data_IF_837481582379
#
_entry.id   IF_837481582379
#
_cell.length_a   1.000
_cell.length_b   1.000
_cell.length_c   1.000
_cell.angle_alpha   90.00
_cell.angle_beta   90.00
_cell.angle_gamma   90.00
#
_symmetry.space_group_name_H-M   'P 1'
#
loop_
_entity.id
_entity.type
_entity.pdbx_description
1 polymer ?
#
# COMPACT_ATOMS: atom_id res chain seq x y z
N UNK A 1 56.53 3.72 -12.56
CA UNK A 1 54.99 4.17 -12.37
C UNK A 1 54.04 3.27 -12.43
N UNK A 2 53.38 3.45 -10.94
CA UNK A 2 52.21 2.14 -10.83
C UNK A 2 50.91 2.96 -10.77
N UNK A 3 50.46 2.51 -11.94
CA UNK A 3 48.68 3.16 -11.30
C UNK A 3 47.61 2.15 -10.32
N UNK A 4 47.89 2.42 -9.08
CA UNK A 4 46.58 2.01 -8.42
C UNK A 4 45.53 2.59 -8.77
N UNK A 5 44.84 1.63 -9.21
CA UNK A 5 43.33 1.63 -9.02
C UNK A 5 42.65 1.82 -7.65
N UNK A 6 42.15 3.30 -7.32
CA UNK A 6 41.39 3.32 -6.31
C UNK A 6 40.10 2.60 -7.17
N UNK A 7 39.85 1.32 -5.84
CA UNK A 7 38.35 0.55 -5.59
C UNK A 7 37.39 1.74 -5.66
N UNK A 8 36.70 1.89 -6.71
CA UNK A 8 35.24 3.13 -6.48
C UNK A 8 34.18 1.87 -4.98
N UNK A 9 34.46 2.55 -3.78
CA UNK A 9 33.57 2.32 -2.68
C UNK A 9 32.22 2.36 -3.28
N UNK A 10 31.51 1.04 -3.62
CA UNK A 10 30.30 1.24 -3.82
C UNK A 10 29.32 1.34 -2.14
N UNK A 11 28.84 2.45 -1.99
CA UNK A 11 27.79 2.72 -0.84
C UNK A 11 27.18 0.97 -0.56
N UNK A 12 27.30 0.68 0.73
CA UNK A 12 27.06 0.01 1.37
C UNK A 12 25.05 -0.37 1.46
N UNK A 13 25.07 -1.38 0.98
CA UNK A 13 23.51 -1.80 0.81
C UNK A 13 22.68 -2.12 1.78
N UNK A 14 21.99 -0.86 2.10
CA UNK A 14 21.06 -1.15 3.28
C UNK A 14 20.56 -2.78 3.23
N UNK A 15 20.89 -3.49 4.24
CA UNK A 15 20.09 -4.37 4.46
C UNK A 15 20.05 -5.32 5.81
N UNK A 16 19.49 -6.33 6.18
CA UNK A 16 19.92 -6.66 7.59
C UNK A 16 20.26 -8.29 7.26
N UNK A 17 21.65 -7.80 8.58
CA UNK A 17 22.30 -9.11 8.72
C UNK A 17 21.87 -11.01 8.43
N UNK A 18 22.39 -11.86 8.31
CA UNK A 18 21.68 -13.14 9.11
C UNK A 18 20.98 -13.27 9.87
N UNK A 19 21.66 -13.06 11.16
CA UNK A 19 21.44 -13.14 12.75
C UNK A 19 20.17 -12.11 12.45
N UNK A 20 19.87 -10.98 12.69
CA UNK A 20 18.66 -9.81 12.09
C UNK A 20 17.00 -10.75 11.46
N UNK A 21 17.92 -11.58 9.87
CA UNK A 21 16.81 -11.94 9.50
C UNK A 21 16.30 -13.69 10.02
N UNK A 22 17.04 -14.10 10.68
CA UNK A 22 17.36 -15.54 11.51
C UNK A 22 16.20 -15.50 12.81
N UNK A 23 16.25 -14.43 13.32
CA UNK A 23 15.08 -13.45 14.35
C UNK A 23 13.98 -13.57 14.09
N UNK A 24 13.89 -13.18 12.78
CA UNK A 24 12.48 -12.69 12.35
C UNK A 24 11.98 -13.75 12.00
N UNK A 25 12.81 -14.14 11.50
CA UNK A 25 12.27 -15.66 10.76
C UNK A 25 11.80 -16.78 12.16
N UNK A 26 12.10 -16.40 12.82
CA UNK A 26 12.49 -17.43 14.20
C UNK A 26 13.46 -18.78 14.24
N UNK A 27 14.01 -19.00 13.10
CA UNK A 27 14.68 -19.97 12.76
C UNK A 27 16.38 -19.27 13.37
N UNK A 28 16.87 -20.92 13.50
CA UNK A 28 18.36 -21.11 13.33
C UNK A 28 19.06 -20.11 12.16
N UNK A 29 20.04 -19.28 12.52
CA UNK A 29 21.03 -18.75 11.40
C UNK A 29 21.55 -19.88 10.52
N UNK A 30 22.05 -20.78 10.92
CA UNK A 30 21.90 -22.11 10.42
C UNK A 30 21.21 -22.53 9.45
N UNK A 31 19.69 -22.93 9.68
CA UNK A 31 18.78 -22.79 8.59
C UNK A 31 18.69 -22.03 7.75
N UNK A 32 18.84 -20.59 7.54
CA UNK A 32 18.82 -19.56 6.81
C UNK A 32 20.30 -19.89 5.99
N UNK A 33 20.96 -20.13 6.29
CA UNK A 33 22.35 -20.50 5.40
C UNK A 33 22.40 -21.48 5.24
N UNK A 34 21.47 -22.77 5.60
CA UNK A 34 21.10 -23.94 4.68
C UNK A 34 20.12 -23.73 3.53
N UNK A 35 18.94 -23.05 4.15
CA UNK A 35 18.28 -22.17 2.39
C UNK A 35 19.09 -21.85 1.57
N UNK A 36 19.80 -20.66 1.52
CA UNK A 36 20.30 -20.11 0.82
C UNK A 36 21.21 -21.04 0.18
N UNK A 37 22.11 -21.94 0.38
CA UNK A 37 22.56 -23.12 -0.07
C UNK A 37 21.94 -24.27 -0.96
N UNK A 38 21.24 -24.24 -0.59
CA UNK A 38 20.45 -25.85 -0.63
C UNK A 38 19.56 -25.58 -2.11
N UNK A 39 18.52 -23.73 -1.48
CA UNK A 39 17.90 -23.53 -2.75
C UNK A 39 17.89 -22.10 -3.01
N UNK A 40 19.30 -21.83 -3.31
CA UNK A 40 19.41 -20.24 -3.96
C UNK A 40 18.85 -19.02 -3.22
N UNK A 41 18.40 -19.14 -2.36
CA UNK A 41 17.75 -17.96 -1.60
C UNK A 41 18.81 -17.29 -1.08
N UNK A 42 19.74 -16.91 -1.76
CA UNK A 42 20.99 -15.84 -1.54
C UNK A 42 20.39 -14.42 -1.27
N UNK A 43 21.01 -13.83 -0.58
CA UNK A 43 21.30 -11.98 -0.25
C UNK A 43 21.29 -11.42 -1.60
N UNK A 44 20.97 -10.32 -1.86
CA UNK A 44 21.09 -9.45 -3.21
C UNK A 44 22.10 -9.12 -2.93
N UNK A 45 22.87 -8.31 -1.44
CA UNK A 45 24.21 -7.57 -1.16
C UNK A 45 25.01 -8.24 -0.59
N UNK A 46 26.41 -7.52 -0.29
CA UNK A 46 27.06 -7.83 1.03
C UNK A 46 27.55 -6.82 1.18
N UNK A 47 27.87 -6.20 3.19
CA UNK A 47 28.71 -5.44 3.40
C UNK A 47 30.00 -5.42 2.60
N UNK A 48 30.67 -3.96 3.16
CA UNK A 48 32.36 -3.74 2.59
C UNK A 48 32.77 -5.11 3.38
N UNK A 49 32.59 -5.16 4.41
CA UNK A 49 33.04 -6.64 5.31
C UNK A 49 33.10 -7.85 4.84
N UNK A 50 32.39 -8.06 3.77
CA UNK A 50 31.55 -9.52 3.35
C UNK A 50 30.62 -9.75 3.54
N UNK A 51 30.59 -9.45 5.00
CA UNK A 51 29.32 -9.86 5.16
C UNK A 51 27.96 -9.80 4.62
N UNK A 52 26.92 -11.04 4.46
CA UNK A 52 25.58 -11.21 3.55
C UNK A 52 24.61 -10.10 4.22
N UNK A 53 24.09 -9.37 3.31
CA UNK A 53 22.94 -8.40 3.65
C UNK A 53 21.52 -8.42 2.75
N UNK A 54 20.66 -9.11 3.66
CA UNK A 54 19.77 -9.13 3.20
C UNK A 54 18.65 -8.31 2.76
N UNK A 55 18.40 -7.68 1.72
CA UNK A 55 17.21 -6.98 1.13
C UNK A 55 15.87 -7.05 1.85
N UNK A 56 14.96 -5.93 1.65
CA UNK A 56 13.49 -5.98 1.87
C UNK A 56 13.07 -6.77 1.18
N UNK A 57 13.11 -7.10 -0.39
CA UNK A 57 12.63 -8.20 -1.12
C UNK A 57 13.48 -9.50 -0.49
N UNK A 58 14.40 -9.71 -0.30
CA UNK A 58 15.06 -10.86 0.13
C UNK A 58 14.68 -11.41 1.84
N UNK A 59 14.24 -10.29 2.36
CA UNK A 59 13.46 -10.81 4.10
C UNK A 59 12.32 -11.54 3.63
N UNK A 60 11.33 -10.96 2.51
CA UNK A 60 9.78 -10.96 2.03
C UNK A 60 10.00 -12.36 1.28
N UNK A 61 10.47 -12.64 1.07
CA UNK A 61 10.59 -14.20 0.03
C UNK A 61 10.98 -14.98 1.30
N UNK A 62 11.44 -15.16 2.09
CA UNK A 62 12.27 -15.91 3.34
C UNK A 62 10.98 -15.71 4.19
N UNK A 63 10.07 -14.89 4.52
CA UNK A 63 9.30 -14.69 5.51
C UNK A 63 8.22 -15.56 4.49
N UNK A 64 7.63 -15.52 3.14
CA UNK A 64 6.72 -16.50 2.86
C UNK A 64 6.99 -17.84 2.07
N UNK A 65 7.98 -18.08 2.23
CA UNK A 65 8.68 -19.38 2.62
C UNK A 65 8.51 -20.06 3.38
N UNK A 66 8.55 -19.95 4.93
CA UNK A 66 8.87 -19.79 5.92
C UNK A 66 7.14 -20.00 6.79
N UNK A 67 6.46 -19.12 6.03
CA UNK A 67 4.85 -18.88 5.89
C UNK A 67 4.31 -20.64 5.74
N UNK A 68 4.66 -20.72 3.76
CA UNK A 68 4.50 -21.91 3.61
C UNK A 68 4.83 -23.35 4.35
N UNK A 69 6.22 -23.69 4.95
CA UNK A 69 6.80 -24.45 5.48
C UNK A 69 5.63 -25.00 6.86
N UNK A 70 5.33 -23.56 7.40
CA UNK A 70 4.49 -23.44 8.63
C UNK A 70 3.32 -24.32 8.24
N UNK A 71 2.51 -24.15 7.32
CA UNK A 71 0.97 -24.59 6.58
C UNK A 71 1.68 -26.29 6.24
N UNK A 72 2.57 -26.60 6.17
CA UNK A 72 2.91 -27.94 5.76
C UNK A 72 3.61 -28.60 4.39
N UNK A 73 4.10 -27.55 3.74
CA UNK A 73 4.45 -27.52 2.60
C UNK A 73 5.91 -27.98 2.48
N UNK A 74 6.68 -28.81 2.30
CA UNK A 74 8.00 -29.12 2.27
C UNK A 74 8.82 -27.73 1.90
N UNK A 75 10.28 -27.64 2.60
CA UNK A 75 11.27 -26.57 2.58
C UNK A 75 11.34 -26.85 0.58
N UNK A 76 11.93 -27.42 0.46
CA UNK A 76 12.43 -28.09 -1.42
C UNK A 76 10.69 -27.04 -2.88
N UNK A 77 9.39 -27.22 -2.19
CA UNK A 77 8.67 -27.40 -2.66
C UNK A 77 8.40 -25.44 -2.20
N UNK A 78 8.31 -25.26 -1.22
CA UNK A 78 8.33 -23.79 -0.82
C UNK A 78 9.05 -22.95 -1.16
N UNK A 79 10.34 -23.15 -1.29
CA UNK A 79 11.61 -22.81 -2.03
C UNK A 79 11.28 -22.47 -3.43
N UNK A 80 10.46 -23.27 -3.96
CA UNK A 80 10.17 -23.46 -5.85
C UNK A 80 9.19 -22.61 -5.85
N UNK A 81 7.86 -22.36 -5.25
CA UNK A 81 6.89 -21.34 -5.45
C UNK A 81 7.09 -19.92 -5.21
N UNK A 82 8.23 -19.74 -4.50
CA UNK A 82 8.52 -18.20 -3.65
C UNK A 82 9.63 -17.88 -4.74
N UNK A 83 10.29 -18.74 -5.54
CA UNK A 83 11.27 -18.54 -6.67
C UNK A 83 10.69 -18.32 -7.91
N UNK A 84 9.54 -19.23 -8.10
CA UNK A 84 9.01 -18.76 -9.72
C UNK A 84 7.67 -17.20 -9.66
N UNK A 85 7.30 -16.84 -8.71
CA UNK A 85 6.44 -16.26 -8.03
C UNK A 85 6.97 -15.24 -6.68
N UNK A 86 8.07 -14.35 -6.22
CA UNK A 86 8.38 -14.02 -5.04
C UNK A 86 7.35 -13.10 -4.35
N UNK A 87 6.31 -12.80 -4.88
CA UNK A 87 5.46 -11.92 -4.55
C UNK A 87 3.86 -12.33 -4.21
N UNK A 88 3.39 -13.25 -4.98
CA UNK A 88 2.58 -14.16 -4.77
C UNK A 88 1.67 -14.06 -3.27
N UNK A 89 2.29 -13.61 -2.41
CA UNK A 89 1.58 -13.97 -1.01
C UNK A 89 1.69 -12.67 -0.74
N UNK A 90 2.54 -11.87 -0.55
CA UNK A 90 3.06 -10.49 -0.68
C UNK A 90 1.74 -9.49 -0.65
N UNK A 91 0.39 -9.59 -0.75
CA UNK A 91 -0.38 -9.01 -1.29
C UNK A 91 -1.29 -8.34 -0.58
N UNK A 92 -0.47 -7.81 0.89
CA UNK A 92 -0.88 -7.49 1.79
C UNK A 92 -0.08 -5.90 2.62
N UNK A 93 1.45 -5.84 2.26
CA UNK A 93 2.45 -5.04 1.99
C UNK A 93 2.46 -3.77 1.22
N UNK A 94 1.20 -3.06 0.55
CA UNK A 94 1.43 -1.92 0.05
C UNK A 94 0.04 -1.29 0.31
N UNK A 95 -0.71 -1.72 1.77
CA UNK A 95 -1.17 -0.73 2.46
C UNK A 95 0.17 0.34 3.28
N UNK A 96 1.51 -0.54 3.30
CA UNK A 96 2.72 0.33 3.87
C UNK A 96 2.90 1.53 2.50
N UNK A 97 3.06 1.22 1.54
CA UNK A 97 2.71 2.42 0.33
C UNK A 97 2.19 3.59 0.62
N UNK A 98 0.76 3.59 0.67
CA UNK A 98 0.10 4.67 1.43
C UNK A 98 0.89 5.81 2.39
N UNK A 99 1.58 4.77 3.27
CA UNK A 99 3.02 5.64 4.10
C UNK A 99 3.96 6.22 3.80
N UNK A 100 4.38 5.72 2.20
CA UNK A 100 5.70 6.48 1.90
C UNK A 100 5.65 8.08 1.20
N UNK A 101 4.23 8.11 0.48
CA UNK A 101 3.75 9.60 0.56
C UNK A 101 3.64 10.80 1.52
N UNK A 102 3.98 10.66 2.28
CA UNK A 102 3.87 12.06 3.67
C UNK A 102 5.19 11.77 4.17
N UNK A 103 6.45 11.16 4.02
CA UNK A 103 7.67 11.05 4.56
C UNK A 103 8.64 11.80 3.30
N UNK A 104 8.77 13.03 3.94
CA UNK A 104 10.69 13.60 3.74
C UNK A 104 10.45 14.96 4.17
N UNK A 105 11.52 15.24 4.93
CA UNK A 105 11.47 15.61 6.13
C UNK A 105 11.52 16.89 6.64
N UNK A 106 10.29 16.87 7.58
CA UNK A 106 10.42 18.14 8.24
C UNK A 106 11.77 18.40 9.62
N UNK A 107 12.47 19.26 9.55
CA UNK A 107 13.58 19.12 9.80
C UNK A 107 13.30 19.13 11.81
N UNK A 108 13.36 19.09 12.47
CA UNK A 108 14.09 19.14 14.08
C UNK A 108 12.78 19.23 15.10
N UNK A 109 12.81 18.09 16.15
CA UNK A 109 12.38 18.13 16.77
C UNK A 109 13.40 17.20 17.91
N UNK A 110 13.96 18.02 19.15
CA UNK A 110 14.93 16.99 19.79
C UNK A 110 13.72 15.89 20.40
N UNK A 111 14.66 14.94 21.06
CA UNK A 111 14.32 13.53 21.61
C UNK A 111 14.62 14.44 23.20
N UNK A 112 13.46 13.59 23.37
CA UNK A 112 13.44 13.24 25.29
C UNK A 112 13.69 11.96 25.71
N UNK A 113 14.50 12.06 26.80
CA UNK A 113 15.22 10.76 27.13
C UNK A 113 14.64 9.82 27.85
N UNK A 114 15.08 8.61 27.94
CA UNK A 114 14.37 7.35 28.50
C UNK A 114 14.02 7.45 30.16
N UNK A 115 13.18 7.05 30.28
CA UNK A 115 13.16 5.85 31.72
C UNK A 115 12.05 5.31 31.67
N UNK A 116 11.82 4.06 32.26
CA UNK A 116 10.45 3.17 32.47
C UNK A 116 10.61 2.05 32.35
N UNK A 117 11.31 0.69 33.32
CA UNK A 117 10.82 -0.23 33.21
C UNK A 117 9.80 -0.87 33.62
N UNK A 118 8.83 -2.04 33.22
CA UNK A 118 7.52 -2.38 33.51
C UNK A 118 7.93 -3.85 33.21
N UNK A 119 7.14 -4.71 34.13
CA UNK A 119 6.98 -6.22 34.02
C UNK A 119 6.41 -6.92 32.73
N UNK A 120 7.19 -8.20 32.44
CA UNK A 120 6.61 -8.99 31.17
C UNK A 120 5.56 -9.61 31.54
N UNK A 121 4.75 -8.93 30.57
CA UNK A 121 2.96 -9.44 30.91
C UNK A 121 2.85 -10.40 29.99
N UNK A 122 2.63 -11.65 30.33
CA UNK A 122 1.35 -12.93 29.72
C UNK A 122 1.22 -13.43 28.46
N UNK A 123 0.86 -14.25 28.47
CA UNK A 123 0.98 -14.86 26.43
C UNK A 123 -0.58 -14.71 25.65
N UNK A 124 -0.29 -13.90 25.06
CA UNK A 124 -1.14 -13.68 24.22
C UNK A 124 -1.99 -12.27 23.58
N UNK A 125 -1.51 -12.01 22.61
CA UNK A 125 -2.11 -10.41 22.26
C UNK A 125 -0.29 -9.38 22.08
N UNK A 126 0.58 -9.42 20.86
CA UNK A 126 1.22 -8.47 21.14
C UNK A 126 0.50 -6.96 20.66
N UNK A 127 0.74 -6.10 21.53
CA UNK A 127 0.11 -4.76 21.69
C UNK A 127 0.67 -4.50 20.77
N UNK A 128 0.01 -3.34 19.84
CA UNK A 128 0.22 -3.04 18.79
C UNK A 128 0.36 -1.01 19.47
N UNK A 129 2.04 -0.83 19.67
CA UNK A 129 1.59 1.01 20.18
C UNK A 129 2.05 2.10 19.27
N UNK A 130 1.00 2.40 19.60
CA UNK A 130 0.63 3.91 18.94
C UNK A 130 0.65 4.90 19.79
N UNK A 131 1.80 5.64 20.36
CA UNK A 131 2.32 6.40 21.40
C UNK A 131 1.44 7.89 20.97
N UNK A 132 0.67 8.71 21.22
CA UNK A 132 0.16 9.67 21.17
C UNK A 132 -1.41 9.73 20.19
N UNK A 133 -2.11 8.54 19.83
CA UNK A 133 -2.48 8.72 18.44
C UNK A 133 -3.93 8.77 19.92
N UNK A 134 -5.33 8.90 19.37
CA UNK A 134 -6.54 8.88 19.75
C UNK A 134 -7.32 7.42 20.38
N UNK A 135 -8.28 7.88 20.84
CA UNK A 135 -9.01 6.09 21.50
C UNK A 135 -9.42 5.39 20.91
N UNK A 136 -9.93 5.58 19.66
CA UNK A 136 -10.43 5.55 18.52
C UNK A 136 -9.52 4.24 17.72
N UNK A 137 -7.97 5.06 17.35
CA UNK A 137 -6.66 4.69 17.09
C UNK A 137 -6.17 3.32 17.60
N UNK A 138 -6.62 4.02 19.07
CA UNK A 138 -5.87 3.02 19.88
C UNK A 138 -6.75 1.71 20.19
N UNK A 139 -7.84 2.11 20.03
CA UNK A 139 -9.23 0.72 20.03
C UNK A 139 -8.62 -0.46 18.61
N UNK A 140 -8.35 0.86 17.76
CA UNK A 140 -8.42 -0.36 16.57
C UNK A 140 -6.99 -1.12 16.27
N UNK A 141 -6.08 -0.72 16.84
CA UNK A 141 -4.77 -1.44 17.15
C UNK A 141 -4.65 -1.87 18.24
N UNK A 142 -5.45 -2.04 18.87
CA UNK A 142 -5.66 -3.04 20.22
C UNK A 142 -6.23 -4.69 19.41
N UNK A 143 -7.50 -4.02 19.09
CA UNK A 143 -8.31 -5.05 18.16
C UNK A 143 -7.94 -5.90 17.30
N UNK A 144 -7.20 -5.02 16.11
CA UNK A 144 -6.17 -5.65 15.28
C UNK A 144 -4.81 -6.83 15.71
N UNK A 145 -4.23 -6.01 16.91
CA UNK A 145 -3.31 -6.74 17.64
C UNK A 145 -3.80 -8.02 18.63
N UNK A 146 -4.94 -8.54 18.67
CA UNK A 146 -5.67 -9.28 19.47
C UNK A 146 -6.61 -10.57 17.98
N UNK A 147 -6.37 -10.02 16.42
CA UNK A 147 -7.33 -10.73 15.66
C UNK A 147 -8.10 -10.81 15.68
N UNK A 148 -8.59 -9.46 16.13
CA UNK A 148 -10.28 -9.97 16.88
C UNK A 148 -11.05 -9.16 15.36
N UNK A 149 -11.79 -9.93 14.75
CA UNK A 149 -11.71 -9.52 13.31
C UNK A 149 -13.31 -8.57 13.41
N UNK A 150 -14.27 -9.26 14.26
CA UNK A 150 -15.44 -8.32 14.26
C UNK A 150 -15.10 -7.10 14.95
N UNK A 151 -14.48 -6.79 15.79
CA UNK A 151 -14.46 -5.32 16.37
C UNK A 151 -13.59 -4.46 15.65
N UNK A 152 -12.34 -4.73 15.08
CA UNK A 152 -11.56 -4.10 13.91
C UNK A 152 -12.65 -3.96 12.86
N UNK A 153 -14.11 -5.25 12.17
CA UNK A 153 -14.71 -4.35 10.79
C UNK A 153 -15.66 -3.09 11.74
N UNK A 154 -16.37 -3.52 13.09
CA UNK A 154 -16.82 -2.39 13.79
C UNK A 154 -16.56 -0.94 13.85
N UNK A 155 -15.05 -0.97 14.27
CA UNK A 155 -14.42 0.28 14.19
C UNK A 155 -14.71 1.15 12.93
N UNK A 156 -14.19 0.51 12.48
CA UNK A 156 -14.19 0.96 10.71
C UNK A 156 -15.48 1.62 9.85
N UNK A 157 -16.31 0.40 10.60
CA UNK A 157 -17.46 0.62 9.57
C UNK A 157 -17.73 2.40 10.39
N UNK A 158 -17.55 1.90 12.17
CA UNK A 158 -18.84 2.78 12.44
C UNK A 158 -18.16 4.72 12.20
N UNK A 159 -16.88 4.53 12.28
CA UNK A 159 -16.04 5.30 11.43
C UNK A 159 -16.08 6.00 10.10
N UNK A 160 -16.39 5.30 9.45
CA UNK A 160 -16.73 5.65 8.24
C UNK A 160 -18.14 6.07 8.07
N UNK A 161 -18.94 5.68 8.76
CA UNK A 161 -20.56 6.13 8.73
C UNK A 161 -20.53 7.68 9.27
N UNK A 162 -19.85 8.02 10.33
CA UNK A 162 -19.94 8.88 11.04
C UNK A 162 -19.05 9.95 10.60
N UNK A 163 -17.78 9.44 9.82
CA UNK A 163 -16.71 11.03 9.70
C UNK A 163 -16.83 10.71 8.22
N UNK A 164 -17.28 10.06 7.15
CA UNK A 164 -16.28 9.88 5.98
C UNK A 164 -15.20 8.66 5.83
N UNK A 165 -15.18 8.74 4.25
CA UNK A 165 -13.72 8.04 3.79
C UNK A 165 -12.82 8.79 4.30
N UNK A 166 -12.62 10.03 3.89
CA UNK A 166 -11.22 10.41 3.80
C UNK A 166 -11.02 11.01 5.29
N UNK A 167 -11.29 11.30 6.40
CA UNK A 167 -10.62 11.29 7.95
C UNK A 167 -10.46 10.01 8.34
N UNK A 168 -11.75 9.04 8.34
CA UNK A 168 -11.41 7.78 8.19
C UNK A 168 -9.73 6.82 7.86
N UNK A 169 -9.73 7.41 6.17
CA UNK A 169 -8.46 6.90 6.07
C UNK A 169 -7.52 7.62 6.54
N UNK A 170 -7.15 9.20 6.69
CA UNK A 170 -6.37 9.88 7.27
C UNK A 170 -5.69 9.77 8.87
N UNK A 171 -6.91 9.98 9.79
CA UNK A 171 -6.83 9.91 10.74
C UNK A 171 -7.17 8.60 11.76
N UNK A 172 -7.30 7.59 11.12
CA UNK A 172 -7.58 6.03 11.87
C UNK A 172 -6.88 4.97 11.24
N UNK A 173 -7.21 4.84 10.15
CA UNK A 173 -6.15 3.35 9.16
C UNK A 173 -4.81 3.67 9.08
N UNK A 174 -4.67 5.33 8.62
CA UNK A 174 -2.97 5.01 8.15
C UNK A 174 -2.36 5.37 9.53
N UNK A 175 -2.68 5.72 10.65
CA UNK A 175 -1.67 5.93 12.03
C UNK A 175 -1.59 3.97 12.67
N UNK A 176 -2.46 3.64 12.15
CA UNK A 176 -2.54 2.04 12.47
C UNK A 176 -1.88 1.45 11.58
N UNK A 177 -1.71 1.42 10.56
CA UNK A 177 -0.87 0.48 9.26
C UNK A 177 0.35 1.12 9.42
N UNK A 178 0.87 2.66 9.67
CA UNK A 178 2.13 3.16 10.33
C UNK A 178 2.58 2.07 11.17
N UNK A 179 1.97 2.02 12.60
CA UNK A 179 2.53 1.46 13.51
C UNK A 179 2.57 -0.21 13.45
N UNK A 180 1.61 -1.09 12.15
CA UNK A 180 1.83 -2.48 11.97
C UNK A 180 3.17 -2.56 11.29
N UNK A 181 3.16 -1.31 10.53
CA UNK A 181 4.71 -1.68 9.31
C UNK A 181 5.84 -1.41 10.80
N UNK A 182 5.53 -0.43 11.55
CA UNK A 182 6.92 -0.20 12.49
C UNK A 182 7.07 -1.24 13.09
N UNK A 183 6.37 -1.56 14.11
CA UNK A 183 5.95 -3.19 14.24
C UNK A 183 6.87 -4.33 13.83
N UNK A 184 6.28 -4.28 12.55
CA UNK A 184 7.18 -5.43 11.61
C UNK A 184 8.30 -4.96 11.04
N UNK A 185 8.86 -3.93 10.99
CA UNK A 185 9.78 -3.78 11.01
C UNK A 185 11.31 -4.07 11.30
N UNK A 186 10.70 -3.89 13.05
CA UNK A 186 11.16 -4.07 14.70
C UNK A 186 11.01 -5.81 14.52
N UNK A 187 10.38 -6.11 14.47
CA UNK A 187 9.86 -7.92 14.57
C UNK A 187 10.15 -8.71 13.78
N UNK A 188 9.82 -8.65 12.61
CA UNK A 188 9.70 -9.51 11.31
C UNK A 188 8.02 -9.81 11.52
N UNK A 189 7.62 -9.93 12.67
CA UNK A 189 5.80 -9.92 12.81
C UNK A 189 4.95 -9.32 12.48
N UNK A 190 3.56 -9.92 12.65
CA UNK A 190 2.15 -8.77 12.22
C UNK A 190 1.91 -8.55 10.72
N UNK A 191 2.56 -9.71 10.30
CA UNK A 191 1.32 -9.92 9.09
C UNK A 191 0.43 -10.69 8.77
N UNK A 192 -0.33 -11.57 9.89
CA UNK A 192 -1.45 -11.54 10.67
C UNK A 192 -2.60 -10.63 10.87
N UNK A 193 -1.74 -9.77 11.39
CA UNK A 193 -2.59 -8.35 11.90
C UNK A 193 -2.63 -7.47 10.90
N UNK A 194 -1.88 -7.56 9.32
CA UNK A 194 -1.86 -6.77 8.27
C UNK A 194 -3.04 -7.09 7.40
N UNK A 195 -2.77 -8.81 7.37
CA UNK A 195 -4.10 -9.42 6.39
C UNK A 195 -5.59 -9.43 7.14
N UNK A 196 -5.45 -9.23 8.44
CA UNK A 196 -6.58 -8.90 9.11
C UNK A 196 -7.73 -7.56 8.94
N UNK A 197 -6.42 -6.82 8.80
CA UNK A 197 -6.70 -5.41 8.59
C UNK A 197 -7.21 -5.23 7.54
N UNK A 198 -6.49 -5.12 6.25
CA UNK A 198 -6.83 -4.82 4.66
C UNK A 198 -7.82 -5.85 4.07
N UNK A 199 -8.09 -7.26 4.52
CA UNK A 199 -9.43 -7.68 4.63
C UNK A 199 -10.46 -7.07 5.15
N UNK A 200 -10.93 -6.79 6.29
CA UNK A 200 -11.59 -5.86 6.94
C UNK A 200 -11.77 -4.40 6.42
N UNK A 201 -10.64 -4.00 6.22
CA UNK A 201 -10.59 -2.41 5.25
C UNK A 201 -11.38 -2.38 3.97
N UNK A 202 -11.13 -2.91 3.36
CA UNK A 202 -11.43 -3.68 2.05
C UNK A 202 -13.31 -4.03 1.70
N UNK A 203 -13.52 -4.85 3.36
CA UNK A 203 -15.08 -4.96 3.41
C UNK A 203 -15.82 -4.04 3.54
N UNK A 204 -15.40 -3.12 4.51
CA UNK A 204 -16.09 -2.25 5.19
C UNK A 204 -15.96 -0.60 4.33
N UNK A 205 -14.92 -0.86 3.30
CA UNK A 205 -15.39 0.15 1.98
C UNK A 205 -15.99 -0.24 0.86
N UNK A 206 -16.42 -1.61 0.57
CA UNK A 206 -17.52 -2.07 -0.49
C UNK A 206 -18.68 -2.04 0.66
N UNK A 207 -19.22 -2.24 1.86
CA UNK A 207 -20.41 -2.21 2.16
C UNK A 207 -20.86 -0.76 2.70
N UNK A 208 -19.73 0.46 2.92
CA UNK A 208 -19.82 1.51 2.64
C UNK A 208 -20.61 1.90 1.57
N UNK A 209 -19.58 1.68 0.37
CA UNK A 209 -20.05 1.75 -1.26
C UNK A 209 -21.41 1.61 -1.67
N UNK A 210 -21.85 0.21 -0.81
CA UNK A 210 -23.11 -0.05 -1.36
C UNK A 210 -24.37 0.46 -0.42
N UNK A 211 -24.23 1.26 0.31
CA UNK A 211 -24.98 2.30 1.31
C UNK A 211 -25.20 3.69 0.73
N UNK A 212 -24.70 3.79 -0.29
CA UNK A 212 -24.49 5.10 -0.76
C UNK A 212 -25.56 5.31 -1.81
N UNK A 213 -25.96 6.16 -2.26
CA UNK A 213 -27.05 6.78 -3.02
C UNK A 213 -26.77 6.19 -4.31
N UNK A 214 -27.79 5.95 -5.75
CA UNK A 214 -27.16 5.62 -6.60
C UNK A 214 -26.79 6.73 -7.42
N UNK A 215 -25.67 6.38 -8.16
CA UNK A 215 -24.72 7.55 -9.03
C UNK A 215 -25.69 8.62 -9.79
N UNK A 216 -25.12 9.60 -10.12
CA UNK A 216 -26.01 10.77 -10.72
C UNK A 216 -25.95 10.05 -12.88
N UNK A 217 -26.64 10.41 -13.10
CA UNK A 217 -26.36 9.94 -14.57
C UNK A 217 -25.13 10.62 -15.10
N UNK A 218 -24.10 9.74 -15.43
CA UNK A 218 -22.88 10.82 -16.01
C UNK A 218 -22.13 9.46 -16.18
N UNK A 219 -21.22 9.53 -17.17
CA UNK A 219 -19.93 9.00 -17.56
C UNK A 219 -18.98 8.24 -16.24
N UNK A 220 -18.76 6.91 -15.99
CA UNK A 220 -18.38 6.93 -14.54
C UNK A 220 -16.39 7.37 -14.92
N UNK A 221 -16.20 7.30 -13.40
CA UNK A 221 -14.40 7.28 -13.38
C UNK A 221 -13.66 5.89 -12.80
N UNK A 222 -13.07 5.49 -14.04
CA UNK A 222 -12.46 4.39 -14.02
C UNK A 222 -11.22 4.36 -12.85
N UNK A 223 -11.35 2.90 -12.28
CA UNK A 223 -10.23 3.18 -11.18
C UNK A 223 -9.19 1.66 -11.20
N UNK A 224 -7.54 1.95 -11.39
CA UNK A 224 -7.30 0.95 -12.58
C UNK A 224 -5.58 1.31 -11.56
N UNK A 225 -5.20 0.20 -11.47
CA UNK A 225 -3.90 -0.36 -10.75
C UNK A 225 -2.83 -0.25 -12.50
N UNK A 226 -1.80 0.74 -12.16
CA UNK A 226 -0.56 0.41 -13.29
C UNK A 226 -0.49 -0.78 -13.88
N UNK A 227 0.38 -1.36 -14.87
CA UNK A 227 0.11 -2.60 -15.27
C UNK A 227 1.04 -3.83 -14.81
N UNK A 228 1.63 -3.49 -13.57
CA UNK A 228 2.61 -3.68 -12.68
C UNK A 228 2.37 -3.29 -11.15
N UNK A 229 1.33 -2.98 -11.04
CA UNK A 229 0.46 -2.97 -9.54
C UNK A 229 -0.59 -3.39 -9.26
N UNK A 230 0.00 -4.49 -8.35
CA UNK A 230 -0.95 -5.01 -7.61
C UNK A 230 -1.77 -4.96 -6.02
N UNK A 231 -1.74 -3.31 -5.71
CA UNK A 231 -2.44 -3.12 -4.91
C UNK A 231 -3.95 -2.61 -5.02
N UNK A 232 -4.94 -3.07 -4.58
CA UNK A 232 -6.20 -2.32 -5.06
C UNK A 232 -6.96 -1.54 -3.97
N UNK A 233 -6.09 -1.54 -2.60
CA UNK A 233 -6.67 -1.03 -1.70
C UNK A 233 -6.78 0.44 -2.30
N UNK A 234 -6.24 1.65 -2.48
CA UNK A 234 -5.97 2.81 -3.09
C UNK A 234 -7.08 3.19 -3.93
N UNK A 235 -7.23 1.92 -4.80
CA UNK A 235 -8.61 2.01 -5.82
C UNK A 235 -9.87 1.94 -4.81
N UNK A 236 -10.20 1.34 -3.74
CA UNK A 236 -11.16 0.86 -2.89
C UNK A 236 -11.90 1.69 -2.72
N UNK A 237 -10.56 2.75 -1.73
CA UNK A 237 -10.72 4.12 -0.94
C UNK A 237 -11.09 5.20 -2.09
N UNK A 238 -10.99 5.24 -2.81
CA UNK A 238 -11.38 6.28 -3.96
C UNK A 238 -12.67 6.10 -4.25
N UNK A 239 -13.10 4.36 -4.88
CA UNK A 239 -13.97 4.54 -5.21
C UNK A 239 -14.96 4.68 -3.98
N UNK A 240 -15.12 4.44 -2.75
CA UNK A 240 -15.92 4.52 -1.45
C UNK A 240 -16.03 6.18 -1.44
N UNK A 241 -14.90 6.52 -1.65
CA UNK A 241 -14.92 8.64 -1.49
C UNK A 241 -15.67 8.47 -2.53
N UNK A 242 -15.53 8.75 -3.59
CA UNK A 242 -16.46 9.38 -5.41
C UNK A 242 -18.23 8.81 -5.15
N UNK A 243 -18.49 7.35 -4.32
CA UNK A 243 -19.42 7.25 -3.83
C UNK A 243 -20.43 8.08 -2.79
N UNK A 244 -19.56 8.42 -1.80
CA UNK A 244 -20.17 9.38 -1.01
C UNK A 244 -20.39 11.09 -1.74
N UNK A 245 -19.88 10.94 -2.99
CA UNK A 245 -20.22 12.34 -3.45
C UNK A 245 -21.04 11.78 -4.82
N UNK A 246 -21.95 10.75 -4.80
CA UNK A 246 -22.70 9.92 -5.70
C UNK A 246 -21.99 10.01 -7.04
N UNK A 247 -20.70 9.86 -7.39
CA UNK A 247 -20.06 9.66 -9.01
C UNK A 247 -20.00 7.89 -8.95
N UNK A 248 -20.40 8.17 -10.22
CA UNK A 248 -20.41 6.80 -10.69
C UNK A 248 -19.23 5.98 -11.07
N UNK A 249 -18.61 4.84 -10.07
CA UNK A 249 -17.15 4.50 -10.20
C UNK A 249 -17.28 2.72 -10.78
N UNK A 250 -16.39 2.69 -11.75
CA UNK A 250 -15.88 0.99 -12.51
C UNK A 250 -14.50 0.83 -12.23
N UNK A 251 -14.43 -0.32 -10.98
CA UNK A 251 -13.30 -0.52 -10.32
C UNK A 251 -12.65 -1.58 -11.06
N UNK A 252 -11.64 -1.76 -12.52
CA UNK A 252 -10.80 -2.12 -13.12
C UNK A 252 -9.99 -3.43 -12.24
N UNK A 253 -9.64 -2.67 -11.29
CA UNK A 253 -8.35 -3.68 -10.35
C UNK A 253 -7.17 -3.12 -10.71
N UNK A 254 -6.24 -4.11 -10.09
CA UNK A 254 -4.92 -4.44 -10.54
C UNK A 254 -4.29 -4.61 -11.58
N UNK A 255 -3.01 -4.42 -12.22
CA UNK A 255 -1.88 -5.14 -13.19
C UNK A 255 -3.38 -4.76 -14.16
N UNK A 256 -3.47 -3.44 -14.63
CA UNK A 256 -3.98 -2.99 -16.06
C UNK A 256 -3.21 -2.48 -17.02
N UNK A 257 -3.13 -2.74 -18.17
CA UNK A 257 -2.48 -2.78 -19.33
C UNK A 257 -3.45 -0.98 -19.79
N UNK A 258 -2.34 -0.16 -20.67
CA UNK A 258 -3.13 0.90 -21.34
C UNK A 258 -4.20 0.31 -21.90
N UNK A 259 -3.87 -0.55 -22.97
CA UNK A 259 -4.79 -0.58 -24.06
C UNK A 259 -6.11 -1.34 -23.09
N UNK A 260 -6.01 -1.94 -22.39
CA UNK A 260 -7.25 -2.43 -21.41
C UNK A 260 -7.93 -1.46 -21.26
N UNK A 261 -7.32 -0.52 -20.00
CA UNK A 261 -7.44 0.70 -19.49
C UNK A 261 -8.58 1.70 -20.86
N UNK A 262 -7.57 1.86 -22.18
CA UNK A 262 -8.62 2.60 -23.10
C UNK A 262 -9.70 1.74 -23.79
N UNK A 263 -9.73 0.49 -23.52
CA UNK A 263 -10.84 -0.21 -24.41
C UNK A 263 -11.68 0.07 -23.25
N UNK A 264 -11.94 0.10 -21.60
CA UNK A 264 -12.79 0.02 -20.90
C UNK A 264 -13.26 1.32 -21.32
N UNK A 265 -12.41 2.97 -20.93
CA UNK A 265 -12.73 4.41 -21.61
C UNK A 265 -13.46 4.03 -22.54
N UNK A 266 -13.01 3.77 -23.46
CA UNK A 266 -14.36 3.92 -24.56
C UNK A 266 -15.42 3.44 -24.66
N UNK A 267 -15.96 2.04 -24.14
CA UNK A 267 -17.06 1.28 -24.25
C UNK A 267 -18.39 1.84 -23.00
N UNK A 268 -17.32 2.54 -21.81
CA UNK A 268 -18.43 2.98 -20.88
C UNK A 268 -18.58 4.29 -20.50
N UNK A 269 -17.62 4.91 -21.83
CA UNK A 269 -17.88 6.45 -21.64
C UNK A 269 -17.25 7.54 -20.60
N UNK A 270 -15.91 7.35 -20.21
CA UNK A 270 -15.66 7.15 -19.07
C UNK A 270 -15.52 9.11 -19.03
N UNK A 271 -15.78 9.41 -17.79
CA UNK A 271 -15.85 10.53 -17.79
C UNK A 271 -14.18 11.09 -17.19
N UNK A 272 -13.74 10.33 -16.09
CA UNK A 272 -12.10 10.44 -15.78
C UNK A 272 -11.66 8.60 -15.22
N UNK A 273 -10.38 9.00 -15.40
CA UNK A 273 -9.60 7.66 -14.86
C UNK A 273 -8.53 8.05 -13.80
N UNK A 274 -8.69 7.34 -12.74
CA UNK A 274 -7.87 7.29 -11.82
C UNK A 274 -6.51 5.97 -11.99
N UNK A 275 -5.24 6.45 -12.06
CA UNK A 275 -4.57 5.43 -12.34
C UNK A 275 -3.76 5.31 -10.86
N UNK A 276 -3.17 4.46 -9.87
CA UNK A 276 -2.30 4.24 -9.11
C UNK A 276 -1.54 3.51 -9.12
N UNK A 277 -0.35 3.42 -8.41
CA UNK A 277 1.09 3.06 -8.56
C UNK A 277 1.63 3.12 -7.00
N UNK A 278 1.76 2.23 -6.40
CA UNK A 278 2.56 2.16 -5.28
C UNK A 278 4.48 1.81 -5.42
N UNK A 279 5.01 1.72 -6.35
CA UNK A 279 6.27 1.69 -6.35
C UNK A 279 6.70 2.32 -7.87
N UNK A 280 8.15 3.09 -7.88
CA UNK A 280 8.74 3.24 -8.71
C UNK A 280 9.70 2.16 -10.03
N UNK A 281 9.02 1.24 -9.62
CA UNK A 281 9.45 -0.13 -10.59
C UNK A 281 9.12 0.01 -11.83
N UNK A 282 10.32 -0.64 -12.73
CA UNK A 282 9.94 -0.52 -14.71
C UNK A 282 8.12 -0.84 -14.67
N UNK A 283 7.77 -0.51 -14.37
CA UNK A 283 6.41 -0.05 -15.09
C UNK A 283 6.24 0.28 -16.53
N UNK A 284 5.11 -0.35 -17.43
CA UNK A 284 4.93 -0.23 -18.91
C UNK A 284 3.96 1.16 -19.24
N UNK A 285 3.20 0.92 -17.94
CA UNK A 285 1.97 1.85 -18.49
C UNK A 285 2.78 3.10 -18.96
N UNK A 286 2.30 3.54 -20.00
CA UNK A 286 2.09 4.81 -20.93
C UNK A 286 0.81 5.48 -20.79
N UNK A 287 0.51 6.19 -19.88
CA UNK A 287 -0.66 6.77 -20.04
C UNK A 287 -1.41 7.86 -21.65
N UNK A 288 -0.01 8.09 -22.48
CA UNK A 288 0.00 9.15 -23.90
C UNK A 288 -0.92 8.03 -24.58
N UNK A 289 -0.72 6.94 -24.84
CA UNK A 289 -1.71 6.22 -25.63
C UNK A 289 -2.98 6.28 -25.12
N UNK A 290 -3.64 6.60 -23.80
CA UNK A 290 -4.98 6.62 -23.83
C UNK A 290 -5.33 7.46 -24.54
N UNK A 291 -6.78 6.85 -25.63
CA UNK A 291 -7.37 7.85 -26.60
C UNK A 291 -8.07 9.14 -26.14
N UNK A 292 -8.04 9.86 -26.94
CA UNK A 292 -9.00 11.36 -27.15
C UNK A 292 -10.12 11.14 -27.12
N UNK A 293 -10.97 10.89 -25.86
CA UNK A 293 -12.69 10.94 -25.72
C UNK A 293 -13.24 12.65 -25.59
N UNK A 294 -14.02 12.26 -26.02
CA UNK A 294 -14.98 13.19 -26.53
C UNK A 294 -16.77 13.75 -25.27
N UNK A 295 -16.66 14.03 -24.06
CA UNK A 295 -15.99 15.26 -23.82
C UNK A 295 -14.62 14.67 -23.12
N UNK A 296 -13.40 15.52 -23.26
CA UNK A 296 -11.87 15.38 -23.15
C UNK A 296 -12.25 14.48 -21.66
N UNK A 297 -11.14 13.28 -21.96
CA UNK A 297 -11.30 12.30 -20.66
C UNK A 297 -10.31 12.99 -19.90
N UNK A 298 -10.40 12.90 -18.34
CA UNK A 298 -9.53 13.27 -17.32
C UNK A 298 -9.21 12.43 -16.84
N UNK A 299 -7.49 12.52 -17.08
CA UNK A 299 -6.71 11.45 -16.57
C UNK A 299 -5.92 12.02 -15.13
N UNK A 300 -6.00 10.79 -13.49
CA UNK A 300 -5.67 11.43 -12.36
C UNK A 300 -4.72 10.16 -11.65
N UNK A 301 -3.21 10.33 -11.44
CA UNK A 301 -2.45 9.80 -11.21
C UNK A 301 -2.15 9.64 -9.50
N UNK A 302 -2.26 8.79 -8.99
CA UNK A 302 -1.77 8.66 -7.39
C UNK A 302 -0.96 7.33 -6.93
N UNK A 303 -0.27 7.83 -6.14
CA UNK A 303 0.91 7.51 -5.01
C UNK A 303 2.24 7.19 -5.72
N UNK A 304 3.22 6.96 -4.66
CA UNK A 304 4.43 7.17 -4.75
C UNK A 304 5.44 6.76 -6.00
N UNK A 305 4.75 5.74 -6.81
CA UNK A 305 5.40 5.44 -7.95
C UNK A 305 5.43 5.97 -9.19
N UNK A 306 4.35 6.85 -9.25
CA UNK A 306 4.61 8.53 -9.78
C UNK A 306 5.37 9.65 -9.82
N UNK A 307 6.19 9.62 -8.77
CA UNK A 307 6.77 10.83 -8.25
C UNK A 307 7.81 11.64 -9.12
N UNK A 308 8.75 10.61 -9.55
CA UNK A 308 9.70 10.80 -10.43
C UNK A 308 9.47 10.31 -12.12
N UNK A 309 8.16 10.43 -12.30
CA UNK A 309 7.74 10.18 -13.61
C UNK A 309 7.40 11.56 -14.35
N UNK A 310 7.86 11.75 -15.72
CA UNK A 310 7.37 12.97 -16.31
C UNK A 310 6.37 12.50 -16.65
N UNK A 311 5.22 13.66 -16.63
CA UNK A 311 3.72 13.67 -16.89
C UNK A 311 4.01 14.61 -17.69
N UNK A 312 2.48 14.62 -18.98
CA UNK A 312 2.41 15.61 -19.78
C UNK A 312 1.46 16.92 -19.41
N UNK A 313 1.49 17.56 -19.64
CA UNK A 313 0.44 18.34 -19.04
C UNK A 313 -0.94 18.18 -18.68
N UNK A 314 -1.38 17.04 -19.64
CA UNK A 314 -2.72 17.06 -19.52
C UNK A 314 -3.18 16.07 -18.37
N UNK A 315 -2.37 15.35 -17.64
CA UNK A 315 -2.85 14.07 -16.97
C UNK A 315 -2.09 14.73 -15.08
N UNK A 316 -2.74 15.00 -13.98
CA UNK A 316 -2.78 15.80 -13.12
C UNK A 316 -2.31 14.40 -12.03
N UNK A 317 -1.62 14.70 -11.53
CA UNK A 317 -1.17 13.84 -10.28
C UNK A 317 -1.57 14.53 -9.02
N UNK A 318 -2.32 13.51 -8.40
CA UNK A 318 -2.79 13.31 -6.61
C UNK A 318 -1.35 13.24 -5.84
N UNK A 319 -1.35 14.25 -4.72
CA UNK A 319 -0.51 14.20 -3.80
C UNK A 319 -1.15 13.45 -2.72
N UNK A 320 -2.47 13.84 -2.21
CA UNK A 320 -3.41 13.05 -1.00
C UNK A 320 -4.64 12.68 -1.84
N UNK A 321 -5.58 11.93 -0.79
CA UNK A 321 -6.79 11.26 -1.52
C UNK A 321 -7.77 12.71 -1.63
N UNK A 322 -7.30 13.41 -1.05
CA UNK A 322 -8.48 15.00 -1.07
C UNK A 322 -8.19 15.31 -2.00
N UNK A 323 -6.69 15.43 -2.56
CA UNK A 323 -6.33 16.49 -3.73
C UNK A 323 -7.04 15.21 -5.27
N UNK A 324 -6.78 13.91 -4.43
CA UNK A 324 -7.50 12.91 -5.88
C UNK A 324 -8.81 12.96 -6.28
N UNK A 325 -9.63 13.47 -5.06
CA UNK A 325 -11.44 13.82 -4.84
C UNK A 325 -11.41 14.90 -5.34
N UNK A 326 -10.49 16.19 -5.53
CA UNK A 326 -11.12 17.72 -6.10
C UNK A 326 -10.75 17.49 -7.52
N UNK A 327 -9.67 16.60 -7.62
CA UNK A 327 -9.25 16.35 -8.96
C UNK A 327 -10.20 15.74 -10.08
N UNK A 328 -10.70 14.80 -9.42
CA UNK A 328 -11.82 13.93 -10.34
C UNK A 328 -13.28 14.83 -10.17
N UNK A 329 -13.58 15.45 -9.33
CA UNK A 329 -14.84 16.13 -9.36
C UNK A 329 -15.30 17.20 -10.65
N UNK A 330 -14.00 17.89 -10.92
CA UNK A 330 -13.69 18.95 -11.91
C UNK A 330 -13.87 18.67 -13.20
N UNK A 331 -13.90 17.17 -13.56
CA UNK A 331 -13.99 16.45 -15.06
C UNK A 331 -15.48 15.90 -14.79
N UNK A 332 -16.39 15.84 -13.96
CA UNK A 332 -17.56 15.01 -13.82
C UNK A 332 -18.79 15.81 -14.55
N UNK A 333 -18.59 16.80 -14.92
CA UNK A 333 -20.34 17.91 -15.17
C UNK A 333 -20.71 18.20 -13.79
N UNK A 334 -20.44 18.01 -12.73
CA UNK A 334 -20.62 19.26 -11.39
C UNK A 334 -21.03 20.58 -11.64
N UNK A 335 -20.01 21.06 -12.53
CA UNK A 335 -19.65 22.49 -12.72
C UNK A 335 -21.32 22.98 -13.35
N UNK A 336 -21.73 22.24 -14.83
CA UNK A 336 -22.51 22.78 -15.58
C UNK A 336 -23.74 22.66 -14.68
N UNK A 337 -24.03 22.04 -13.12
CA UNK A 337 -25.17 22.20 -12.47
C UNK A 337 -25.47 23.31 -11.36
N UNK A 338 -24.09 23.34 -10.88
CA UNK A 338 -23.70 24.90 -9.79
C UNK A 338 -24.17 26.40 -10.93
N UNK A 339 -23.99 26.70 -12.47
CA UNK A 339 -23.91 27.46 -12.98
C UNK A 339 -25.34 27.12 -13.78
N UNK A 340 -26.26 26.33 -13.95
CA UNK A 340 -27.38 26.23 -14.19
C UNK A 340 -28.92 26.57 -12.68
N UNK A 341 -28.25 26.19 -11.98
CA UNK A 341 -28.78 26.29 -10.36
C UNK A 341 -28.30 28.04 -10.09
N UNK A 342 -27.56 28.56 -10.46
CA UNK A 342 -26.90 30.27 -9.85
C UNK A 342 -27.51 31.01 -10.99
N UNK A 343 -27.83 30.40 -12.52
CA UNK A 343 -28.31 31.17 -13.89
C UNK A 343 -29.55 31.37 -13.91
N UNK A 344 -30.84 30.98 -12.81
CA UNK A 344 -32.05 30.86 -13.12
C UNK A 344 -32.46 31.92 -11.87
N UNK A 345 -32.40 33.88 -12.08
CA UNK A 345 -32.82 34.46 -11.13
C UNK A 345 -33.13 35.60 -12.79
#
# INVERSE_FOLDING_TARGET
MSEGALSVDQPPVPGLSVGAVAAVLGVAPGTLRSWGRRYGLVPAGRSVGGHRRYTESDTRTLVRMQALVNAGETPSRAASIVRSDPDRGWRSGAELALVRTAAAPERGHRSPRRQGTGPPGGPGGRVLAVPGASAQVRGLARAAGKLDTQAVATIIEHHLRTTGVIPTCDDLLRPVLVAVGAAWARTGGGIDVEHVLSEAIMDALRAHRARQLPPRASGPVLLAGSAEEMHVLPLHVIGAALAEHGLPTVLLGARVPTAALASAARRTRASAVFVWRGRTSADKTDLRELPPLRPRLRVVVGGPGWQDVPLSADIHRAHSLADAMAKLQHGSGAEKLVQVAAGQK
#
